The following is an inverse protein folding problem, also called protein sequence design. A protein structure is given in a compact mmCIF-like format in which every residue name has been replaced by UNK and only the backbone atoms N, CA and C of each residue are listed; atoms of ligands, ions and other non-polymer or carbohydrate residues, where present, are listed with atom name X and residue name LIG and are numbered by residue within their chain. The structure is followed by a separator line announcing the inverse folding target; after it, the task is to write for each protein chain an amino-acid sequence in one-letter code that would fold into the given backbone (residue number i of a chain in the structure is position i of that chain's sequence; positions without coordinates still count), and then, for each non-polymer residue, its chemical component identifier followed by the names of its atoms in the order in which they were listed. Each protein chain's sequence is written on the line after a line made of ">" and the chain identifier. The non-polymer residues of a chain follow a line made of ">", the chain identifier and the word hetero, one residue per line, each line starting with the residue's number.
data_IF_451215208841
#
_entry.id   IF_451215208841
#
_cell.length_a   1.000
_cell.length_b   1.000
_cell.length_c   1.000
_cell.angle_alpha   90.00
_cell.angle_beta   90.00
_cell.angle_gamma   90.00
#
_symmetry.space_group_name_H-M   'P 1'
#
loop_
_entity.id
_entity.type
_entity.pdbx_description
1 polymer ?
#
# COMPACT_ATOMS: atom_id res chain seq x y z
N UNK A 1 3.48 37.82 -4.46
CA UNK A 1 3.17 38.84 -3.54
C UNK A 1 1.24 38.04 -3.36
N UNK A 2 1.24 37.39 -2.93
CA UNK A 2 0.31 37.13 -1.75
C UNK A 2 0.36 36.52 -0.21
N UNK A 3 0.40 37.23 0.64
CA UNK A 3 0.85 36.10 1.75
C UNK A 3 -0.32 36.45 2.64
N UNK A 4 -0.96 35.55 2.64
CA UNK A 4 -2.29 35.61 3.75
C UNK A 4 -1.30 35.02 5.03
N UNK A 5 -1.28 35.85 5.98
CA UNK A 5 -0.83 36.13 7.25
C UNK A 5 -2.65 36.02 7.67
N UNK A 6 -3.31 35.12 8.76
CA UNK A 6 -4.52 34.57 9.23
C UNK A 6 -4.00 34.40 10.75
N UNK A 7 -3.22 35.56 11.09
CA UNK A 7 -3.08 35.59 12.50
C UNK A 7 -4.19 36.64 13.29
N UNK A 8 -5.27 35.96 14.13
CA UNK A 8 -6.03 36.45 15.02
C UNK A 8 -7.95 36.08 14.43
N UNK A 9 -8.56 34.93 14.15
CA UNK A 9 -9.54 34.75 13.92
C UNK A 9 -10.10 33.36 14.40
N UNK A 10 -10.33 33.21 15.64
CA UNK A 10 -11.19 31.65 16.24
C UNK A 10 -12.20 31.80 15.68
N UNK A 11 -13.08 31.32 14.76
CA UNK A 11 -14.81 31.33 13.98
C UNK A 11 -14.55 29.71 15.03
N UNK A 12 -15.71 30.05 15.87
CA UNK A 12 -16.27 28.89 16.73
C UNK A 12 -17.16 27.92 15.40
N UNK A 13 -17.64 26.71 15.19
CA UNK A 13 -18.52 26.19 14.32
C UNK A 13 -19.56 26.60 14.59
N UNK A 14 -20.23 27.47 15.37
CA UNK A 14 -21.94 27.98 15.33
C UNK A 14 -21.15 29.59 14.77
N UNK A 15 -19.98 30.31 14.85
CA UNK A 15 -20.04 31.22 13.59
C UNK A 15 -19.90 31.01 12.15
N UNK A 16 -19.35 29.77 11.86
CA UNK A 16 -19.70 29.41 10.25
C UNK A 16 -20.87 28.95 9.89
N UNK A 17 -21.71 28.28 11.10
CA UNK A 17 -23.20 27.91 10.51
C UNK A 17 -23.71 29.45 10.67
N UNK A 18 -23.58 30.77 11.52
CA UNK A 18 -24.01 31.36 11.63
C UNK A 18 -23.69 32.53 10.56
N UNK A 19 -23.15 32.36 9.73
CA UNK A 19 -22.20 33.26 8.95
C UNK A 19 -22.78 32.38 7.35
N UNK A 20 -22.82 31.32 7.45
CA UNK A 20 -23.58 30.24 5.88
C UNK A 20 -25.09 31.02 6.17
N UNK A 21 -26.07 30.91 7.37
CA UNK A 21 -27.17 31.55 7.81
C UNK A 21 -27.20 32.93 7.78
N UNK A 22 -26.22 33.51 7.73
CA UNK A 22 -26.54 35.36 7.83
C UNK A 22 -25.90 35.62 5.56
N UNK A 23 -24.72 35.00 5.39
CA UNK A 23 -25.05 34.45 4.26
C UNK A 23 -26.42 34.40 3.40
N UNK A 24 -26.74 33.51 3.49
CA UNK A 24 -27.86 32.70 3.28
C UNK A 24 -29.22 33.78 3.25
N UNK A 25 -29.35 34.78 4.65
CA UNK A 25 -30.14 35.60 4.83
C UNK A 25 -29.91 36.60 4.33
N UNK A 26 -29.26 37.24 4.06
CA UNK A 26 -28.78 38.74 3.29
C UNK A 26 -28.71 37.74 1.77
N UNK A 27 -27.86 36.73 1.53
CA UNK A 27 -29.27 36.66 -0.51
C UNK A 27 -30.37 36.59 -0.41
N UNK A 28 -31.07 36.09 0.50
CA UNK A 28 -33.10 35.82 0.69
C UNK A 28 -33.16 36.99 0.81
N UNK A 29 -32.49 38.04 1.12
CA UNK A 29 -33.06 39.62 1.63
C UNK A 29 -33.66 40.68 0.43
N UNK A 30 -33.12 39.79 -0.74
CA UNK A 30 -33.49 41.01 -1.85
C UNK A 30 -33.75 40.65 -3.31
N UNK A 31 -34.24 39.06 -3.34
CA UNK A 31 -34.63 38.64 -4.68
C UNK A 31 -35.65 37.47 -4.94
N UNK A 32 -36.51 37.41 -5.84
CA UNK A 32 -37.53 37.01 -5.99
C UNK A 32 -37.39 34.94 -5.78
N UNK A 33 -39.29 34.69 -5.61
CA UNK A 33 -38.87 33.26 -4.74
C UNK A 33 -38.15 31.63 -5.67
N UNK A 34 -37.87 31.79 -6.82
CA UNK A 34 -37.32 31.03 -7.56
C UNK A 34 -35.86 30.84 -7.01
N UNK A 35 -35.30 31.79 -6.23
CA UNK A 35 -33.69 31.22 -5.49
C UNK A 35 -34.30 30.53 -4.17
N UNK A 36 -35.40 31.01 -3.55
CA UNK A 36 -35.52 30.16 -2.34
C UNK A 36 -35.84 28.31 -2.77
N UNK A 37 -36.86 28.31 -3.92
CA UNK A 37 -36.61 27.25 -4.46
C UNK A 37 -35.58 26.04 -4.89
N UNK A 38 -34.33 26.48 -5.35
CA UNK A 38 -32.74 26.56 -5.45
C UNK A 38 -32.32 26.38 -4.43
N UNK A 39 -32.14 26.90 -3.14
CA UNK A 39 -31.79 26.51 -2.24
C UNK A 39 -32.18 25.52 -1.31
N UNK A 40 -33.48 25.25 -1.36
CA UNK A 40 -34.35 24.14 -0.78
C UNK A 40 -34.29 22.78 -1.40
N UNK A 41 -33.74 22.86 -2.58
CA UNK A 41 -33.55 22.07 -3.91
C UNK A 41 -32.11 21.52 -3.29
N UNK A 42 -30.85 22.42 -3.37
CA UNK A 42 -29.68 21.79 -2.64
C UNK A 42 -29.39 21.26 -1.69
N UNK A 43 -30.08 21.92 -0.66
CA UNK A 43 -29.97 20.96 1.24
C UNK A 43 -30.85 19.69 0.92
N UNK A 44 -31.97 19.51 0.33
CA UNK A 44 -32.72 18.03 -0.49
C UNK A 44 -31.45 17.14 -0.88
N UNK A 45 -30.78 17.11 -1.77
CA UNK A 45 -29.70 16.51 -2.75
C UNK A 45 -28.53 16.36 -1.93
N UNK A 46 -27.90 17.46 -1.21
CA UNK A 46 -27.56 17.60 0.14
C UNK A 46 -27.46 16.33 0.94
N UNK A 47 -28.61 16.48 1.78
CA UNK A 47 -29.32 15.22 2.76
C UNK A 47 -29.46 14.16 2.19
N UNK A 48 -30.15 13.55 0.76
CA UNK A 48 -29.88 12.67 -0.44
C UNK A 48 -28.37 12.11 -0.25
N UNK A 49 -27.20 13.05 -0.17
CA UNK A 49 -25.97 12.22 -0.37
C UNK A 49 -25.73 12.19 1.12
N UNK A 50 -25.93 12.96 2.46
CA UNK A 50 -25.76 12.38 3.97
C UNK A 50 -26.06 11.18 4.05
N UNK A 51 -27.54 10.59 3.45
CA UNK A 51 -28.05 9.39 3.93
C UNK A 51 -27.41 7.97 3.14
N UNK A 52 -27.21 8.57 2.17
CA UNK A 52 -27.26 7.14 0.88
C UNK A 52 -26.54 6.21 2.05
N UNK A 53 -26.80 5.11 1.16
CA UNK A 53 -26.82 3.99 2.13
C UNK A 53 -24.98 3.59 2.03
N UNK A 54 -24.49 2.93 3.02
CA UNK A 54 -22.91 2.55 3.10
C UNK A 54 -22.37 1.73 2.56
N UNK A 55 -22.80 0.72 1.36
CA UNK A 55 -22.12 -0.35 0.42
C UNK A 55 -22.08 0.77 -0.89
N UNK A 56 -21.38 0.17 -1.20
CA UNK A 56 -20.52 0.78 -2.62
C UNK A 56 -19.48 1.93 -3.20
N UNK A 57 -19.63 2.71 -4.01
CA UNK A 57 -18.74 3.97 -3.95
C UNK A 57 -19.85 5.01 -4.51
N UNK A 58 -19.51 5.90 -4.11
CA UNK A 58 -20.35 7.56 -4.62
C UNK A 58 -19.45 8.60 -4.68
N UNK A 59 -19.66 9.00 -6.02
CA UNK A 59 -19.10 10.41 -6.61
C UNK A 59 -20.25 11.39 -6.56
N UNK A 60 -19.23 11.93 -5.48
CA UNK A 60 -19.70 13.93 -5.03
C UNK A 60 -19.04 14.69 -6.12
N UNK A 61 -20.09 15.15 -7.33
CA UNK A 61 -19.50 15.91 -8.55
C UNK A 61 -20.50 17.59 -8.31
N UNK A 62 -19.73 18.63 -8.00
CA UNK A 62 -20.28 20.23 -7.92
C UNK A 62 -19.58 20.96 -8.38
N UNK A 63 -19.85 22.56 -8.50
CA UNK A 63 -19.27 23.44 -8.82
C UNK A 63 -18.44 23.81 -7.53
N UNK A 64 -17.69 24.88 -7.58
CA UNK A 64 -16.78 25.59 -6.40
C UNK A 64 -18.49 26.01 -5.63
N UNK A 65 -17.77 26.15 -4.23
CA UNK A 65 -18.43 26.80 -3.01
C UNK A 65 -19.96 25.71 -3.29
N UNK A 66 -20.48 25.24 -3.58
CA UNK A 66 -21.33 23.85 -3.83
C UNK A 66 -21.24 23.59 -2.20
N UNK A 67 -21.04 23.38 -1.25
CA UNK A 67 -20.89 22.96 0.05
C UNK A 67 -20.19 20.97 0.08
N UNK A 68 -19.73 20.59 -1.21
CA UNK A 68 -19.12 19.08 -1.00
C UNK A 68 -17.78 18.46 0.09
N UNK A 69 -16.95 19.96 0.65
CA UNK A 69 -16.37 19.06 1.90
C UNK A 69 -16.91 18.83 2.63
N UNK A 70 -18.01 19.79 3.19
CA UNK A 70 -19.27 19.96 4.74
C UNK A 70 -19.99 18.81 3.72
N UNK A 71 -20.71 18.26 2.97
CA UNK A 71 -21.14 16.81 2.93
C UNK A 71 -20.48 15.64 3.30
N UNK A 72 -19.44 16.03 2.49
CA UNK A 72 -18.76 14.74 2.50
C UNK A 72 -18.45 14.19 4.30
N UNK A 73 -18.09 15.18 4.56
CA UNK A 73 -17.52 15.32 6.06
C UNK A 73 -18.90 14.62 6.88
N UNK A 74 -20.06 15.15 6.92
CA UNK A 74 -21.36 15.37 7.45
C UNK A 74 -21.89 13.54 7.20
N UNK A 75 -21.80 13.27 5.88
CA UNK A 75 -21.78 12.16 5.46
C UNK A 75 -21.09 11.11 6.09
N UNK A 76 -19.85 11.22 6.29
CA UNK A 76 -18.97 10.52 6.92
C UNK A 76 -19.25 10.10 8.82
N UNK A 77 -19.34 11.28 9.73
CA UNK A 77 -20.20 11.58 10.39
C UNK A 77 -21.81 10.44 10.99
N UNK A 78 -22.27 10.72 9.40
CA UNK A 78 -23.86 10.22 9.99
C UNK A 78 -23.16 8.41 9.60
N UNK A 79 -22.37 8.36 8.86
CA UNK A 79 -22.28 6.59 8.62
C UNK A 79 -21.35 6.33 9.73
N UNK A 80 -20.79 6.80 10.79
CA UNK A 80 -19.80 6.43 11.59
C UNK A 80 -20.85 6.69 13.58
N UNK A 81 -21.98 7.16 13.05
CA UNK A 81 -22.98 7.35 14.08
C UNK A 81 -23.59 6.36 13.59
N UNK A 82 -24.32 6.18 12.67
CA UNK A 82 -25.48 5.18 12.51
C UNK A 82 -24.91 3.67 11.96
N UNK A 83 -23.79 3.42 11.46
CA UNK A 83 -23.10 1.84 11.40
C UNK A 83 -21.65 1.61 12.01
N UNK A 84 -22.09 2.49 13.75
CA UNK A 84 -21.00 2.25 14.61
C UNK A 84 -20.66 0.85 14.85
N UNK A 85 -21.18 0.27 14.67
CA UNK A 85 -20.80 -1.44 14.97
C UNK A 85 -20.00 -2.12 13.51
N UNK A 86 -20.27 -1.45 13.07
CA UNK A 86 -19.49 -1.93 11.59
C UNK A 86 -18.72 -1.43 11.33
N UNK A 87 -18.28 -0.40 11.31
CA UNK A 87 -16.86 0.62 11.33
C UNK A 87 -16.10 0.46 12.18
N UNK A 88 -16.57 0.35 13.41
CA UNK A 88 -15.82 0.01 14.50
C UNK A 88 -14.59 -0.73 14.60
N UNK A 89 -15.05 -1.72 13.84
CA UNK A 89 -13.93 -3.26 13.53
C UNK A 89 -12.93 -2.56 11.95
N UNK A 90 -13.65 -1.63 11.44
CA UNK A 90 -13.24 -1.38 9.93
C UNK A 90 -12.16 -0.82 9.93
N UNK A 91 -12.48 0.30 10.98
CA UNK A 91 -11.48 1.50 11.12
C UNK A 91 -12.40 2.60 9.38
N UNK A 92 -12.05 3.68 9.50
CA UNK A 92 -12.48 4.36 8.47
C UNK A 92 -11.19 5.58 7.94
N UNK A 93 -10.51 5.44 6.92
CA UNK A 93 -9.28 6.53 5.94
C UNK A 93 -10.12 7.66 5.10
N UNK A 94 -9.94 8.50 6.07
CA UNK A 94 -9.86 10.03 5.65
C UNK A 94 -8.70 10.31 5.02
N UNK A 95 -8.36 10.23 3.23
CA UNK A 95 -7.06 10.77 2.46
C UNK A 95 -7.61 12.26 2.03
N UNK A 96 -6.96 13.47 2.55
CA UNK A 96 -6.50 14.97 2.17
C UNK A 96 -5.84 15.27 1.51
N UNK A 97 -5.80 16.51 1.10
CA UNK A 97 -4.34 16.77 0.32
C UNK A 97 -3.23 17.62 0.98
N UNK A 98 -3.68 17.96 2.12
CA UNK A 98 -2.54 17.98 2.92
C UNK A 98 -3.07 17.93 4.51
N UNK A 99 -1.67 18.17 5.58
CA UNK A 99 -1.84 18.00 6.61
C UNK A 99 -2.79 19.38 6.97
N UNK A 100 -2.59 20.46 6.48
CA UNK A 100 -3.63 21.78 7.44
C UNK A 100 -4.90 21.67 7.58
N UNK A 101 -5.57 21.11 5.95
CA UNK A 101 -6.83 20.15 5.90
C UNK A 101 -6.81 19.15 6.82
N UNK A 102 -5.97 18.53 6.83
CA UNK A 102 -6.65 17.13 7.60
C UNK A 102 -6.99 17.30 9.16
N UNK A 103 -5.98 18.48 9.72
CA UNK A 103 -5.97 19.19 11.03
C UNK A 103 -7.50 19.55 10.89
N UNK A 104 -7.88 20.85 10.17
CA UNK A 104 -9.26 21.35 9.80
C UNK A 104 -10.11 20.60 10.64
N UNK A 105 -10.17 19.20 9.80
CA UNK A 105 -11.17 18.15 9.88
C UNK A 105 -11.35 17.42 10.72
N UNK A 106 -10.11 17.05 11.67
CA UNK A 106 -9.72 16.59 13.02
C UNK A 106 -10.37 17.41 13.98
N UNK A 107 -10.77 18.77 14.16
CA UNK A 107 -11.53 19.97 14.75
C UNK A 107 -12.67 19.60 14.49
N UNK A 108 -13.68 19.74 13.06
CA UNK A 108 -14.75 19.54 12.91
C UNK A 108 -15.61 18.34 13.30
N UNK A 109 -14.93 17.70 13.49
CA UNK A 109 -15.30 16.39 13.75
C UNK A 109 -14.38 15.50 14.84
N UNK A 110 -14.80 16.01 15.87
CA UNK A 110 -14.05 15.08 17.08
C UNK A 110 -14.46 13.92 17.60
N UNK A 111 -15.41 13.27 17.44
CA UNK A 111 -16.12 12.25 17.13
C UNK A 111 -15.38 11.53 16.59
N UNK A 112 -14.53 11.43 15.58
CA UNK A 112 -13.59 10.77 14.45
C UNK A 112 -12.49 9.74 15.37
N UNK A 113 -12.01 10.75 16.37
CA UNK A 113 -10.89 10.21 17.14
C UNK A 113 -11.63 9.08 17.87
N UNK A 114 -12.40 8.77 18.73
CA UNK A 114 -13.00 8.01 19.21
C UNK A 114 -13.46 6.58 18.63
N UNK A 115 -13.90 6.47 17.17
CA UNK A 115 -14.14 6.00 15.73
C UNK A 115 -12.75 5.13 15.18
N UNK A 116 -11.84 5.08 15.54
CA UNK A 116 -10.49 4.45 14.88
C UNK A 116 -10.62 5.18 13.60
N UNK A 117 -10.59 6.31 13.15
CA UNK A 117 -10.60 7.22 12.06
C UNK A 117 -9.10 7.53 11.88
N UNK A 118 -8.46 6.77 10.60
CA UNK A 118 -6.97 7.55 10.26
C UNK A 118 -7.21 8.66 9.19
N UNK A 119 -6.72 9.57 9.64
CA UNK A 119 -6.32 11.02 8.64
C UNK A 119 -4.81 10.34 7.94
N UNK A 120 -4.99 10.63 6.91
CA UNK A 120 -3.79 10.49 6.00
C UNK A 120 -3.39 11.50 5.01
N UNK A 121 -2.48 12.07 4.59
CA UNK A 121 -1.94 12.91 3.05
C UNK A 121 -1.58 11.38 1.99
N UNK A 122 -1.58 11.63 0.97
CA UNK A 122 -0.59 10.99 0.36
C UNK A 122 0.46 10.66 0.71
N UNK A 123 0.86 11.31 0.69
CA UNK A 123 2.56 11.47 0.70
C UNK A 123 2.78 10.56 2.69
N UNK A 124 1.83 10.12 3.27
CA UNK A 124 1.50 9.56 3.94
C UNK A 124 0.84 7.90 4.42
N UNK A 125 0.78 7.52 2.91
CA UNK A 125 -0.63 6.42 3.04
C UNK A 125 0.57 4.91 3.47
N UNK A 126 1.72 4.67 2.96
CA UNK A 126 2.49 3.82 3.46
C UNK A 126 2.90 3.75 5.09
N UNK A 127 2.78 2.80 5.63
CA UNK A 127 3.30 3.58 7.13
C UNK A 127 4.46 2.80 7.02
N UNK A 128 4.81 4.42 7.77
CA UNK A 128 6.38 4.32 8.47
C UNK A 128 7.20 5.10 7.66
N UNK A 129 6.76 5.66 6.23
CA UNK A 129 7.01 6.65 5.16
C UNK A 129 6.30 7.44 5.22
N UNK A 130 6.95 8.51 5.02
CA UNK A 130 6.55 10.23 4.76
C UNK A 130 7.42 10.55 3.83
N UNK A 131 6.18 11.19 2.47
CA UNK A 131 6.84 11.51 1.43
C UNK A 131 7.35 13.05 1.60
N UNK A 132 8.44 13.33 1.31
CA UNK A 132 8.88 14.91 1.69
C UNK A 132 8.88 15.58 0.54
N UNK A 133 9.78 14.60 -0.36
CA UNK A 133 10.57 15.38 -1.64
C UNK A 133 9.00 15.74 -3.00
N UNK A 134 8.97 16.63 -3.12
CA UNK A 134 8.45 17.76 -4.41
C UNK A 134 8.63 16.90 -5.62
N UNK A 135 7.59 16.57 -6.21
CA UNK A 135 7.94 16.03 -7.93
C UNK A 135 7.88 17.11 -8.38
N UNK A 136 8.13 17.57 -10.09
CA UNK A 136 7.11 17.80 -11.17
C UNK A 136 6.08 17.49 -11.45
N UNK A 137 5.04 18.14 -11.84
CA UNK A 137 3.47 17.17 -12.24
C UNK A 137 3.55 16.13 -12.64
N UNK A 138 4.45 16.54 -13.91
CA UNK A 138 4.74 16.30 -15.17
C UNK A 138 5.58 14.32 -14.80
N UNK A 139 6.18 14.09 -13.54
CA UNK A 139 6.74 13.05 -13.23
C UNK A 139 5.62 12.48 -12.24
N UNK A 140 5.46 13.39 -11.64
CA UNK A 140 4.07 12.84 -10.01
C UNK A 140 2.62 12.19 -11.55
N UNK A 141 2.26 12.46 -12.41
CA UNK A 141 1.55 11.75 -13.26
C UNK A 141 1.73 10.58 -14.03
N UNK A 142 3.07 10.57 -14.41
CA UNK A 142 3.88 9.26 -15.02
C UNK A 142 3.70 8.12 -14.04
N UNK A 143 4.02 8.93 -12.88
CA UNK A 143 4.30 7.79 -11.66
C UNK A 143 3.13 7.20 -11.23
N UNK A 144 1.95 8.03 -10.87
CA UNK A 144 0.80 7.86 -11.07
C UNK A 144 0.11 6.79 -12.09
N UNK A 145 0.29 6.47 -13.00
CA UNK A 145 -0.40 5.63 -13.86
C UNK A 145 0.23 4.00 -13.66
N UNK A 146 -1.36 3.49 -14.09
CA UNK A 146 -1.29 1.77 -13.90
C UNK A 146 0.29 1.13 -14.66
N UNK A 147 0.82 1.67 -15.30
CA UNK A 147 1.69 0.88 -16.13
C UNK A 147 2.91 1.20 -15.45
N UNK A 148 3.32 1.89 -14.09
CA UNK A 148 4.23 1.62 -13.11
C UNK A 148 4.35 0.74 -12.16
N UNK A 149 3.31 -0.31 -11.92
CA UNK A 149 2.77 -1.85 -11.79
C UNK A 149 3.87 -2.66 -12.22
N UNK A 150 3.48 -2.60 -13.75
CA UNK A 150 4.33 -3.38 -14.65
C UNK A 150 5.87 -2.98 -14.61
N UNK A 151 6.21 -2.00 -14.68
CA UNK A 151 7.63 -1.64 -14.71
C UNK A 151 8.19 -1.62 -13.72
N UNK A 152 7.38 -1.70 -12.07
CA UNK A 152 7.77 -1.92 -10.91
C UNK A 152 8.00 -4.02 -10.77
N UNK A 153 6.95 -4.60 -11.66
CA UNK A 153 6.98 -6.11 -11.34
C UNK A 153 8.17 -6.43 -12.67
N UNK A 154 8.44 -5.41 -13.60
CA UNK A 154 9.68 -6.39 -14.25
C UNK A 154 11.30 -6.09 -13.33
N UNK A 155 11.57 -4.31 -13.03
CA UNK A 155 12.32 -4.02 -12.26
C UNK A 155 12.55 -5.25 -10.84
N UNK A 156 11.37 -5.99 -10.25
CA UNK A 156 12.09 -7.21 -9.32
C UNK A 156 12.07 -8.22 -10.29
N UNK A 157 11.57 -8.52 -10.96
CA UNK A 157 11.94 -9.79 -11.72
C UNK A 157 13.71 -9.65 -12.53
N UNK A 158 13.89 -8.01 -12.61
CA UNK A 158 15.40 -8.02 -12.84
C UNK A 158 16.38 -8.38 -12.04
N UNK A 159 15.88 -7.79 -10.85
CA UNK A 159 16.73 -8.93 -9.72
C UNK A 159 17.13 -10.19 -9.25
N UNK A 160 16.16 -11.07 -9.78
CA UNK A 160 16.43 -12.36 -10.12
C UNK A 160 17.50 -12.79 -11.23
N UNK A 161 18.86 -12.30 -10.76
CA UNK A 161 20.10 -12.36 -11.52
C UNK A 161 20.45 -14.23 -11.51
N UNK A 162 20.76 -14.65 -12.98
CA UNK A 162 21.35 -15.97 -13.26
C UNK A 162 22.90 -15.56 -13.59
N UNK A 163 23.85 -16.43 -12.71
CA UNK A 163 25.08 -15.87 -12.86
C UNK A 163 25.13 -16.34 -14.81
N UNK A 164 26.60 -15.81 -15.42
CA UNK A 164 26.87 -16.19 -16.47
C UNK A 164 27.30 -17.20 -16.98
N UNK A 165 28.61 -17.06 -15.75
CA UNK A 165 29.64 -17.92 -15.76
C UNK A 165 29.20 -18.75 -14.48
N UNK A 166 29.49 -20.26 -14.08
CA UNK A 166 29.84 -21.22 -13.07
C UNK A 166 30.17 -20.38 -11.83
N UNK A 167 28.98 -20.48 -10.52
CA UNK A 167 29.80 -19.92 -9.45
C UNK A 167 30.35 -20.81 -8.53
N UNK A 168 31.58 -21.14 -8.26
CA UNK A 168 32.26 -21.93 -7.27
C UNK A 168 31.88 -21.38 -5.75
N UNK A 169 31.68 -22.32 -4.82
CA UNK A 169 31.70 -22.10 -3.88
C UNK A 169 32.10 -22.66 -2.67
N UNK A 170 33.17 -22.59 -1.88
CA UNK A 170 34.32 -23.62 -1.27
C UNK A 170 33.22 -23.18 0.25
N UNK A 171 33.24 -25.02 0.20
CA UNK A 171 32.68 -24.84 2.01
C UNK A 171 33.26 -26.21 2.75
N UNK A 172 33.90 -25.52 3.36
CA UNK A 172 35.16 -26.39 4.50
C UNK A 172 36.16 -26.54 3.69
N UNK A 173 36.30 -28.34 2.80
CA UNK A 173 37.01 -28.30 1.87
C UNK A 173 36.86 -28.83 0.61
N UNK A 174 35.25 -28.80 0.35
CA UNK A 174 35.23 -29.13 -1.09
C UNK A 174 35.00 -27.64 -1.90
N UNK A 175 35.14 -28.10 -2.82
CA UNK A 175 34.64 -26.84 -3.86
C UNK A 175 33.52 -27.07 -4.46
N UNK A 176 31.84 -26.25 -4.65
CA UNK A 176 30.69 -27.06 -4.76
C UNK A 176 30.89 -25.93 -6.04
N UNK A 177 30.09 -26.43 -7.30
CA UNK A 177 29.98 -25.64 -8.63
C UNK A 177 28.46 -25.58 -8.41
N UNK A 178 28.24 -24.28 -8.53
CA UNK A 178 26.59 -23.44 -9.27
C UNK A 178 26.38 -23.07 -10.37
N UNK A 179 25.98 -24.35 -11.61
CA UNK A 179 26.17 -24.14 -12.61
C UNK A 179 24.65 -22.60 -13.12
N UNK A 180 24.61 -22.09 -14.04
CA UNK A 180 24.17 -21.35 -14.13
C UNK A 180 22.77 -21.90 -14.60
N UNK A 181 22.64 -22.99 -15.32
CA UNK A 181 21.46 -23.87 -15.14
C UNK A 181 20.68 -24.36 -14.69
N UNK A 182 21.11 -24.73 -13.82
CA UNK A 182 20.79 -24.69 -12.08
C UNK A 182 20.13 -23.83 -11.25
N UNK A 183 20.41 -22.53 -11.36
CA UNK A 183 20.08 -21.04 -11.03
C UNK A 183 19.01 -20.89 -11.91
N UNK A 184 19.25 -21.12 -13.34
CA UNK A 184 17.61 -20.97 -13.80
C UNK A 184 16.71 -21.17 -13.52
N UNK A 185 16.79 -23.16 -13.80
CA UNK A 185 15.74 -23.77 -13.63
C UNK A 185 14.90 -23.83 -11.91
N UNK A 186 15.82 -23.27 -11.22
CA UNK A 186 15.43 -23.01 -9.55
C UNK A 186 14.91 -21.62 -10.16
N UNK A 187 15.15 -20.89 -10.32
CA UNK A 187 14.40 -19.42 -10.52
C UNK A 187 13.22 -19.52 -11.06
N UNK A 188 13.17 -20.37 -12.33
CA UNK A 188 11.88 -20.43 -12.95
C UNK A 188 10.57 -21.71 -12.70
N UNK A 189 11.28 -22.42 -11.65
CA UNK A 189 10.33 -23.13 -10.44
C UNK A 189 9.53 -22.48 -9.60
N UNK A 190 10.64 -21.44 -8.94
CA UNK A 190 10.13 -20.75 -8.11
C UNK A 190 9.00 -19.59 -8.33
N UNK A 191 9.31 -18.98 -9.98
CA UNK A 191 8.45 -17.95 -10.68
C UNK A 191 7.10 -18.51 -10.85
N UNK A 192 6.56 -19.83 -10.78
CA UNK A 192 5.78 -20.60 -11.08
C UNK A 192 4.60 -20.78 -9.44
N UNK A 193 5.47 -20.35 -8.44
CA UNK A 193 4.67 -20.29 -7.20
C UNK A 193 3.52 -18.77 -6.88
N UNK A 194 4.33 -18.36 -7.91
CA UNK A 194 3.12 -16.76 -7.94
C UNK A 194 3.05 -16.09 -6.30
N UNK A 195 4.27 -16.22 -6.00
CA UNK A 195 4.16 -15.40 -4.58
C UNK A 195 5.43 -14.37 -4.96
N UNK A 196 5.26 -13.52 -3.81
CA UNK A 196 6.08 -12.21 -3.61
C UNK A 196 7.91 -12.19 -3.48
N UNK A 197 8.49 -11.34 -4.15
CA UNK A 197 9.86 -12.00 -4.34
C UNK A 197 10.57 -12.35 -3.13
N UNK A 198 10.15 -11.25 -2.19
CA UNK A 198 10.93 -11.96 -0.97
C UNK A 198 10.47 -13.31 -0.24
N UNK A 199 9.26 -13.33 -0.73
CA UNK A 199 8.87 -15.00 0.49
C UNK A 199 8.98 -15.99 -0.66
N UNK A 200 9.31 -15.75 -2.00
CA UNK A 200 9.57 -16.80 -2.43
C UNK A 200 10.89 -17.10 -2.79
N UNK A 201 11.70 -16.31 -1.73
CA UNK A 201 13.36 -16.24 -1.80
C UNK A 201 13.72 -17.82 -0.56
N UNK A 202 13.19 -18.27 0.43
CA UNK A 202 13.28 -18.90 0.98
C UNK A 202 12.87 -20.09 0.33
N UNK A 203 12.49 -20.28 -0.78
CA UNK A 203 11.93 -21.54 -1.64
C UNK A 203 13.09 -21.95 -2.65
N UNK A 204 13.58 -20.51 -3.14
CA UNK A 204 14.93 -20.41 -4.03
C UNK A 204 15.56 -21.02 -3.74
N UNK A 205 16.79 -20.57 -2.25
CA UNK A 205 17.01 -20.87 -0.78
C UNK A 205 17.35 -22.36 -0.88
N UNK A 206 16.22 -22.78 -0.78
CA UNK A 206 15.99 -24.68 -0.53
C UNK A 206 16.17 -25.26 -1.99
N UNK A 207 15.80 -24.59 -3.26
CA UNK A 207 16.29 -25.51 -4.39
C UNK A 207 17.88 -25.64 -5.17
N UNK A 208 17.84 -24.38 -4.29
CA UNK A 208 19.90 -24.02 -4.36
C UNK A 208 20.87 -25.02 -3.60
N UNK A 209 20.23 -25.30 -2.40
CA UNK A 209 20.68 -26.39 -1.05
C UNK A 209 20.59 -28.03 -1.81
N UNK A 210 19.39 -28.00 -2.26
CA UNK A 210 18.99 -28.78 -2.99
C UNK A 210 20.30 -29.62 -3.99
N UNK A 211 19.93 -28.67 -5.05
CA UNK A 211 20.94 -28.95 -6.12
C UNK A 211 22.68 -29.36 -5.22
N UNK A 212 23.38 -28.47 -4.63
CA UNK A 212 24.40 -28.35 -4.09
C UNK A 212 24.65 -29.49 -3.39
N UNK A 213 23.51 -30.01 -2.40
CA UNK A 213 22.90 -31.58 -1.77
C UNK A 213 23.97 -32.60 -2.28
N UNK A 214 23.03 -32.67 -3.74
CA UNK A 214 22.94 -33.94 -4.40
C UNK A 214 24.02 -33.66 -5.19
N UNK A 215 24.93 -32.57 -5.48
CA UNK A 215 26.25 -32.83 -5.99
C UNK A 215 27.38 -33.46 -4.64
N UNK A 216 27.28 -32.81 -3.25
CA UNK A 216 27.84 -33.52 -2.41
C UNK A 216 27.73 -35.26 -2.43
N UNK A 217 26.09 -35.61 -2.72
CA UNK A 217 25.79 -37.03 -2.34
C UNK A 217 26.79 -37.69 -3.34
N UNK A 218 26.74 -37.18 -4.51
CA UNK A 218 26.98 -37.86 -5.42
C UNK A 218 28.86 -38.18 -5.64
N UNK A 219 29.55 -36.96 -4.93
CA UNK A 219 30.54 -37.39 -4.83
C UNK A 219 30.95 -38.16 -3.63
N UNK A 220 30.32 -38.36 -2.37
CA UNK A 220 30.63 -38.69 -1.44
C UNK A 220 30.10 -40.32 -1.22
N UNK A 221 28.82 -40.13 -1.86
CA UNK A 221 28.29 -41.55 -2.02
C UNK A 221 28.36 -42.15 -2.99
N UNK A 222 29.45 -41.82 -3.64
CA UNK A 222 29.37 -43.08 -5.07
C UNK A 222 30.48 -43.95 -5.11
N UNK A 223 29.58 -45.48 -5.21
CA UNK A 223 30.46 -46.55 -4.92
C UNK A 223 31.79 -46.76 -5.86
N UNK A 224 32.92 -47.56 -5.05
CA UNK A 224 33.98 -47.75 -5.94
C UNK A 224 33.90 -48.76 -6.37
N UNK A 225 33.14 -49.67 -6.26
CA UNK A 225 33.00 -50.60 -7.19
C UNK A 225 31.82 -51.23 -8.48
N UNK A 226 30.71 -49.04 -8.15
CA UNK A 226 30.22 -48.82 -9.64
C UNK A 226 28.72 -49.42 -8.97
N UNK A 227 28.51 -49.87 -8.10
CA UNK A 227 27.11 -49.56 -7.54
C UNK A 227 25.71 -48.51 -7.65
N UNK A 228 25.37 -48.79 -6.91
CA UNK A 228 23.96 -47.53 -6.58
C UNK A 228 24.82 -46.54 -5.62
N UNK A 229 24.51 -45.55 -5.28
CA UNK A 229 24.77 -44.30 -4.14
C UNK A 229 24.39 -44.84 -2.62
N UNK A 230 25.74 -44.80 -2.05
CA UNK A 230 25.28 -45.54 -0.95
C UNK A 230 24.92 -45.30 0.50
N UNK A 231 24.27 -43.29 -0.29
CA UNK A 231 24.14 -42.95 0.68
C UNK A 231 22.59 -42.93 0.53
N UNK A 232 22.02 -42.77 1.79
CA UNK A 232 20.38 -43.05 1.63
C UNK A 232 19.55 -41.38 1.48
N UNK A 233 18.07 -41.68 1.93
CA UNK A 233 17.36 -39.83 1.71
C UNK A 233 17.81 -39.02 3.26
N UNK A 234 17.92 -40.03 4.36
CA UNK A 234 18.03 -39.86 5.67
C UNK A 234 19.50 -38.85 5.62
N UNK A 235 21.10 -39.48 4.92
CA UNK A 235 21.96 -38.87 4.85
C UNK A 235 22.00 -37.74 4.04
N UNK A 236 21.03 -37.02 2.94
CA UNK A 236 20.82 -35.85 1.86
C UNK A 236 20.51 -35.43 2.58
N UNK A 237 19.43 -35.94 3.72
CA UNK A 237 18.79 -34.97 4.25
C UNK A 237 19.53 -34.11 5.92
N UNK A 238 20.52 -34.74 6.17
CA UNK A 238 21.49 -33.97 7.19
C UNK A 238 22.63 -33.39 6.01
N UNK A 239 23.03 -33.63 4.89
CA UNK A 239 24.04 -33.03 4.35
C UNK A 239 22.97 -31.17 4.00
N UNK A 240 21.86 -31.17 3.03
CA UNK A 240 21.13 -30.51 2.91
C UNK A 240 20.79 -29.46 4.56
N UNK A 241 20.61 -30.33 5.80
CA UNK A 241 21.00 -29.34 6.77
C UNK A 241 22.25 -28.30 6.89
N UNK A 242 23.31 -28.99 6.86
CA UNK A 242 24.68 -29.07 6.82
C UNK A 242 24.90 -27.39 5.84
N UNK A 243 24.42 -27.62 4.95
CA UNK A 243 24.72 -27.14 3.87
C UNK A 243 23.77 -25.42 3.95
N UNK A 244 22.97 -25.82 4.33
CA UNK A 244 21.83 -24.61 4.47
C UNK A 244 22.39 -23.71 6.05
N UNK A 245 23.44 -24.38 6.52
CA UNK A 245 23.69 -23.64 8.05
C UNK A 245 25.22 -22.83 7.63
N UNK A 246 25.44 -23.55 6.13
CA UNK A 246 27.19 -23.04 6.39
C UNK A 246 26.71 -21.11 5.44
N UNK A 247 27.50 -19.90 6.30
CA UNK A 247 27.90 -18.82 5.98
C UNK A 247 28.44 -18.42 4.36
N UNK A 248 28.77 -19.73 3.34
CA UNK A 248 29.48 -19.08 2.20
C UNK A 248 28.28 -19.19 1.28
N UNK A 249 27.59 -20.71 1.82
CA UNK A 249 26.43 -20.82 0.85
C UNK A 249 25.12 -19.40 0.84
N UNK A 250 25.02 -19.30 2.57
CA UNK A 250 24.21 -18.09 2.23
C UNK A 250 24.05 -16.56 1.80
N UNK A 251 25.72 -16.75 1.58
CA UNK A 251 26.18 -15.21 0.71
C UNK A 251 26.18 -15.52 -0.40
N UNK A 252 26.64 -16.68 -1.16
CA UNK A 252 26.25 -16.84 -2.33
C UNK A 252 25.07 -16.37 -2.96
#
# INVERSE_FOLDING_TARGET
>A
DEVLDIGTASPGAHEELTGEASLLAALNAGRTGRMRDIVETIQAEQDEIIRAELPGVMVVQGGPGTGKTAVALHRAAYLLYTHRRELSSRGVLLVGPNATFLRYISQVLPTLAETGVLLRTQGDLFPGVSAQRVEPAETAALKGRAVLAEVLARAVRDRQWVPDEPLEIEVEREALSLDPETVRTARDRVRRVDRPHNLARALFDTEIVHALADQVAERIGADPLGGDNLLDEADRAEIRRELREEPEIRAA
#
